data_IF_730575292196
#
_entry.id   IF_730575292196
#
_cell.length_a   1.000
_cell.length_b   1.000
_cell.length_c   1.000
_cell.angle_alpha   90.00
_cell.angle_beta   90.00
_cell.angle_gamma   90.00
#
_symmetry.space_group_name_H-M   'P 1'
#
loop_
_entity.id
_entity.type
_entity.pdbx_description
1 polymer ?
#
# COMPACT_ATOMS: atom_id res chain seq x y z
N UNK A 1 -20.21 -0.13 13.13
CA UNK A 1 -19.75 0.42 12.24
C UNK A 1 -19.04 -1.21 11.11
N UNK A 2 -18.94 -1.31 9.69
CA UNK A 2 -18.17 -2.36 9.41
C UNK A 2 -17.05 -2.29 9.54
N UNK A 3 -16.46 -3.47 9.69
CA UNK A 3 -14.66 -3.58 10.06
C UNK A 3 -14.15 -4.72 9.24
N UNK A 4 -13.64 -4.59 8.27
CA UNK A 4 -13.00 -5.68 7.48
C UNK A 4 -11.38 -5.81 8.27
N UNK A 5 -11.16 -6.83 8.43
CA UNK A 5 -9.55 -7.70 9.04
C UNK A 5 -9.29 -8.95 8.80
N UNK A 6 -7.49 -8.83 8.49
CA UNK A 6 -6.79 -9.78 8.23
C UNK A 6 -6.62 -10.70 9.66
N UNK A 7 -6.91 -11.80 9.95
CA UNK A 7 -6.50 -12.39 11.16
C UNK A 7 -4.63 -13.07 11.11
N UNK A 8 -4.47 -12.27 12.00
CA UNK A 8 -2.61 -12.76 12.32
C UNK A 8 -2.40 -13.98 12.87
N UNK A 9 -1.26 -14.87 12.66
CA UNK A 9 -0.87 -16.53 13.35
C UNK A 9 -1.74 -17.01 12.62
N UNK A 10 -2.23 -17.29 11.78
CA UNK A 10 -2.75 -18.81 11.27
C UNK A 10 -2.22 -19.76 10.93
N UNK A 11 -1.93 -20.47 11.45
CA UNK A 11 -1.86 -22.32 11.86
C UNK A 11 -0.87 -22.37 9.87
N UNK A 12 -0.31 -23.02 9.46
CA UNK A 12 0.46 -23.22 8.58
C UNK A 12 0.57 -24.57 7.90
N UNK A 13 -0.50 -25.19 8.88
CA UNK A 13 -0.28 -26.75 8.57
C UNK A 13 -1.09 -26.91 7.65
N UNK A 14 -1.78 -28.49 6.78
CA UNK A 14 -3.01 -28.52 6.31
C UNK A 14 -3.55 -29.08 7.41
N UNK A 15 -3.41 -29.09 8.70
CA UNK A 15 -4.39 -29.93 9.34
C UNK A 15 -4.87 -28.50 10.18
N UNK A 16 -4.49 -27.37 9.83
CA UNK A 16 -4.51 -26.45 10.54
C UNK A 16 -6.30 -25.46 9.97
N UNK A 17 -5.34 -25.77 7.85
CA UNK A 17 -6.66 -25.48 6.96
C UNK A 17 -8.05 -26.22 7.34
N UNK A 18 -8.04 -27.99 7.64
CA UNK A 18 -9.01 -28.79 7.72
C UNK A 18 -9.64 -28.01 9.35
N UNK A 19 -8.64 -27.77 10.26
CA UNK A 19 -9.55 -27.07 11.29
C UNK A 19 -10.73 -25.79 11.22
N UNK A 20 -9.45 -25.19 10.21
CA UNK A 20 -10.32 -23.68 10.57
C UNK A 20 -11.15 -23.93 9.50
N UNK A 21 -11.74 -24.98 8.27
CA UNK A 21 -13.02 -25.00 7.28
C UNK A 21 -14.01 -25.98 8.84
N UNK A 22 -13.22 -26.65 9.10
CA UNK A 22 -14.46 -27.46 9.71
C UNK A 22 -14.89 -26.62 10.98
N UNK A 23 -14.10 -25.39 11.66
CA UNK A 23 -14.18 -24.79 12.98
C UNK A 23 -15.32 -23.69 12.05
N UNK A 24 -15.29 -23.18 10.70
CA UNK A 24 -16.05 -21.95 10.61
C UNK A 24 -17.25 -22.50 9.64
N UNK A 25 -17.06 -23.90 9.01
CA UNK A 25 -18.27 -24.88 8.60
C UNK A 25 -19.08 -25.70 8.65
N UNK A 26 -19.04 -26.28 9.93
CA UNK A 26 -19.87 -27.14 10.52
C UNK A 26 -21.20 -26.35 11.29
N UNK A 27 -22.02 -27.34 10.22
CA UNK A 27 -23.48 -26.88 10.91
C UNK A 27 -23.59 -28.16 11.61
N UNK A 28 -24.06 -28.25 12.88
CA UNK A 28 -24.06 -29.52 13.63
C UNK A 28 -24.95 -29.81 13.62
N UNK A 29 -25.65 -30.81 12.74
CA UNK A 29 -27.34 -31.29 12.69
C UNK A 29 -27.41 -32.30 14.15
N UNK A 30 -26.83 -32.72 15.00
CA UNK A 30 -27.45 -33.02 16.34
C UNK A 30 -27.59 -32.01 17.19
N UNK A 31 -27.00 -31.07 17.22
CA UNK A 31 -26.95 -29.79 18.59
C UNK A 31 -27.13 -28.49 17.68
N UNK A 32 -29.05 -27.70 17.09
CA UNK A 32 -29.04 -26.82 16.60
C UNK A 32 -27.52 -25.86 16.15
N UNK A 33 -26.65 -25.71 15.50
CA UNK A 33 -25.65 -24.98 15.84
C UNK A 33 -25.78 -23.81 14.80
N UNK A 34 -26.85 -22.78 15.56
CA UNK A 34 -27.50 -22.20 15.11
C UNK A 34 -26.58 -20.50 15.00
N UNK A 35 -24.92 -21.04 15.43
CA UNK A 35 -24.19 -19.98 14.75
C UNK A 35 -23.85 -19.75 13.52
N UNK A 36 -24.07 -20.70 12.23
CA UNK A 36 -23.55 -21.15 11.18
C UNK A 36 -25.31 -20.39 10.30
N UNK A 37 -25.30 -19.27 9.98
CA UNK A 37 -26.14 -19.15 8.43
C UNK A 37 -26.43 -20.04 7.29
N UNK A 38 -25.33 -19.27 6.98
CA UNK A 38 -24.67 -19.65 5.38
C UNK A 38 -23.65 -19.94 4.97
N UNK A 39 -22.93 -21.06 4.25
CA UNK A 39 -21.33 -21.40 3.74
C UNK A 39 -21.85 -21.08 2.13
N UNK A 40 -20.89 -20.56 1.79
CA UNK A 40 -20.68 -20.49 -0.01
C UNK A 40 -19.21 -20.55 -0.07
N UNK A 41 -19.03 -21.72 -1.09
CA UNK A 41 -17.62 -21.61 -1.85
C UNK A 41 -17.54 -21.09 -3.17
N UNK A 42 -16.41 -20.56 -3.53
CA UNK A 42 -16.10 -20.10 -5.08
C UNK A 42 -14.96 -20.90 -5.70
N UNK A 43 -15.00 -21.25 -6.40
CA UNK A 43 -14.24 -22.31 -6.80
C UNK A 43 -14.30 -23.18 -5.95
N UNK A 44 -15.11 -23.87 -5.01
CA UNK A 44 -15.11 -25.02 -4.07
C UNK A 44 -16.40 -24.91 -4.09
N UNK A 45 -16.51 -26.35 -3.13
CA UNK A 45 -18.14 -26.46 -2.70
C UNK A 45 -18.01 -25.70 -1.72
N UNK A 46 -19.73 -25.38 -1.32
CA UNK A 46 -20.12 -25.35 -0.08
C UNK A 46 -19.91 -26.19 0.62
N UNK A 47 -19.80 -27.15 1.22
CA UNK A 47 -19.40 -28.22 2.22
C UNK A 47 -17.70 -28.09 2.59
N UNK A 48 -17.56 -27.71 4.08
CA UNK A 48 -15.93 -27.41 4.02
C UNK A 48 -15.45 -28.71 4.12
N UNK A 49 -15.47 -30.07 3.89
CA UNK A 49 -14.84 -31.10 3.71
C UNK A 49 -14.51 -31.58 2.43
N UNK A 50 -15.65 -31.15 1.43
CA UNK A 50 -15.35 -31.07 -0.19
C UNK A 50 -14.36 -29.34 -0.60
N UNK A 51 -14.52 -28.86 0.06
CA UNK A 51 -13.72 -27.76 0.12
C UNK A 51 -12.10 -27.64 0.20
N UNK A 52 -11.81 -28.16 1.67
CA UNK A 52 -10.94 -28.70 2.06
C UNK A 52 -9.85 -29.95 1.14
N UNK A 53 -10.83 -30.85 0.42
CA UNK A 53 -10.31 -31.78 -0.71
C UNK A 53 -9.85 -30.89 -1.92
N UNK A 54 -10.69 -29.78 -2.43
CA UNK A 54 -10.39 -29.19 -3.59
C UNK A 54 -9.76 -28.02 -3.47
N UNK A 55 -9.57 -27.51 -2.04
CA UNK A 55 -8.30 -26.48 -1.86
C UNK A 55 -6.98 -27.25 -1.87
N UNK A 56 -6.95 -28.47 -1.36
CA UNK A 56 -5.43 -29.50 -1.51
C UNK A 56 -5.39 -29.68 -3.00
N UNK A 57 -6.42 -30.20 -3.83
CA UNK A 57 -5.60 -30.59 -5.11
C UNK A 57 -5.30 -29.53 -5.89
N UNK A 58 -5.96 -28.25 -5.79
CA UNK A 58 -5.46 -27.01 -6.37
C UNK A 58 -3.70 -26.68 -5.73
N UNK A 59 -3.54 -27.12 -4.44
CA UNK A 59 -2.01 -26.62 -3.90
C UNK A 59 -1.14 -28.37 -4.84
N UNK A 60 -1.91 -29.27 -5.00
CA UNK A 60 -1.10 -30.19 -5.86
C UNK A 60 -0.85 -30.40 -6.97
N UNK A 61 -1.35 -30.22 -7.56
CA UNK A 61 -1.95 -29.53 -8.78
C UNK A 61 -0.58 -28.66 -9.05
N UNK A 62 -0.55 -28.10 -8.39
CA UNK A 62 0.91 -26.65 -8.46
C UNK A 62 1.84 -26.87 -7.98
N UNK A 63 2.59 -28.28 -7.53
CA UNK A 63 2.96 -29.00 -6.31
C UNK A 63 3.78 -27.83 -5.11
N UNK A 64 2.62 -27.60 -4.57
CA UNK A 64 2.67 -25.72 -3.41
C UNK A 64 1.89 -26.54 -2.02
N UNK A 65 2.13 -28.00 -1.41
CA UNK A 65 2.04 -28.26 -0.50
C UNK A 65 2.63 -27.85 0.79
N UNK A 66 3.39 -27.20 0.40
CA UNK A 66 4.30 -26.48 1.54
C UNK A 66 3.99 -24.91 2.28
N UNK A 67 4.00 -24.52 3.46
CA UNK A 67 4.09 -23.11 3.66
C UNK A 67 2.78 -23.07 4.16
N UNK A 68 2.49 -21.40 4.04
CA UNK A 68 1.06 -21.05 4.51
C UNK A 68 0.26 -21.65 3.93
N UNK A 69 -0.89 -22.31 4.38
CA UNK A 69 -1.94 -23.14 3.64
C UNK A 69 -3.41 -22.20 3.48
N UNK A 70 -3.66 -21.35 3.95
CA UNK A 70 -4.33 -20.36 4.02
C UNK A 70 -4.58 -19.05 4.70
N UNK A 71 -5.46 -17.86 3.79
CA UNK A 71 -5.57 -16.63 4.79
C UNK A 71 -6.99 -16.52 5.22
N UNK A 72 -6.91 -15.95 6.54
CA UNK A 72 -8.09 -15.89 6.97
C UNK A 72 -8.91 -14.23 7.33
N UNK A 73 -9.45 -14.42 6.80
CA UNK A 73 -10.14 -12.78 6.30
C UNK A 73 -11.43 -12.90 7.61
N UNK A 74 -12.07 -11.72 8.62
CA UNK A 74 -13.22 -11.42 8.70
C UNK A 74 -13.73 -10.28 8.30
N UNK A 75 -14.67 -10.20 7.81
CA UNK A 75 -15.95 -9.10 7.99
C UNK A 75 -16.95 -9.04 9.18
N UNK A 76 -16.97 -7.64 9.63
CA UNK A 76 -17.75 -7.80 10.88
C UNK A 76 -18.86 -6.50 11.12
N UNK A 77 -20.17 -6.23 11.49
CA UNK A 77 -21.02 -5.49 11.20
C UNK A 77 -21.58 -4.95 12.60
N UNK A 78 -22.05 -3.76 12.49
CA UNK A 78 -22.54 -3.49 13.67
C UNK A 78 -23.81 -4.18 13.70
N UNK A 79 -24.15 -4.53 15.45
CA UNK A 79 -25.80 -5.23 16.04
C UNK A 79 -26.90 -4.64 15.25
N UNK A 80 -27.58 -5.34 14.63
CA UNK A 80 -28.77 -4.92 14.07
C UNK A 80 -29.02 -3.85 12.69
N UNK A 81 -27.14 -3.86 12.09
CA UNK A 81 -27.13 -2.89 10.85
C UNK A 81 -27.18 -3.69 9.55
N UNK A 82 -27.52 -4.96 9.66
CA UNK A 82 -27.31 -6.32 8.41
C UNK A 82 -28.06 -7.21 8.67
N UNK A 83 -28.70 -7.28 8.05
CA UNK A 83 -29.49 -9.04 7.94
C UNK A 83 -28.50 -10.14 7.58
N UNK A 84 -28.51 -11.43 7.99
CA UNK A 84 -28.02 -12.20 7.49
C UNK A 84 -27.82 -12.74 5.81
N UNK A 85 -29.11 -12.82 5.38
CA UNK A 85 -28.17 -12.67 3.95
C UNK A 85 -28.09 -11.51 3.30
N UNK A 86 -28.23 -10.36 3.36
CA UNK A 86 -27.09 -9.33 3.11
C UNK A 86 -26.17 -9.24 3.14
N UNK A 87 -25.63 -9.78 4.54
CA UNK A 87 -24.18 -9.33 4.97
C UNK A 87 -23.65 -10.94 4.43
N UNK A 88 -24.33 -12.28 3.79
CA UNK A 88 -23.57 -13.37 3.44
C UNK A 88 -23.18 -12.43 1.70
N UNK A 89 -24.32 -11.96 1.15
CA UNK A 89 -24.74 -11.39 -0.42
C UNK A 89 -23.10 -10.78 -0.58
N UNK A 90 -22.78 -9.96 -0.06
CA UNK A 90 -21.66 -8.83 0.52
C UNK A 90 -20.61 -9.56 0.80
N UNK A 91 -20.31 -11.03 1.29
CA UNK A 91 -19.34 -11.45 1.49
C UNK A 91 -19.04 -11.83 0.10
N UNK A 92 -19.42 -12.82 -0.35
CA UNK A 92 -19.92 -13.29 -1.72
C UNK A 92 -18.90 -12.14 -3.05
N UNK A 93 -19.84 -11.08 -3.21
CA UNK A 93 -19.45 -10.32 -3.99
C UNK A 93 -18.49 -9.70 -3.71
N UNK A 94 -17.64 -9.49 -2.84
CA UNK A 94 -16.21 -8.45 -2.13
C UNK A 94 -15.53 -9.43 -2.96
N UNK A 95 -15.55 -11.34 -2.48
CA UNK A 95 -14.39 -12.24 -2.64
C UNK A 95 -14.42 -12.40 -3.79
N UNK A 96 -15.85 -12.45 -4.65
CA UNK A 96 -15.23 -12.22 -6.33
C UNK A 96 -14.78 -11.15 -6.79
N UNK A 97 -14.68 -9.74 -6.31
CA UNK A 97 -14.02 -8.87 -6.57
C UNK A 97 -12.64 -9.11 -6.49
N UNK A 98 -12.55 -9.47 -5.01
CA UNK A 98 -10.81 -9.20 -4.70
C UNK A 98 -10.11 -10.33 -5.11
N UNK A 99 -10.30 -11.60 -4.63
CA UNK A 99 -10.25 -12.87 -5.11
C UNK A 99 -10.12 -13.62 -6.30
N UNK A 100 -9.80 -12.83 -7.17
CA UNK A 100 -10.02 -14.19 -8.90
C UNK A 100 -8.79 -14.70 -8.70
N UNK A 101 -9.21 -15.76 -9.36
CA UNK A 101 -8.69 -17.27 -9.28
C UNK A 101 -8.48 -17.99 -7.92
N UNK A 102 -8.25 -17.74 -7.19
CA UNK A 102 -8.18 -18.02 -5.51
C UNK A 102 -9.69 -18.92 -5.15
N UNK A 103 -9.22 -20.10 -4.50
CA UNK A 103 -9.83 -20.61 -3.88
C UNK A 103 -10.96 -19.92 -2.67
N UNK A 104 -11.91 -19.91 -2.31
CA UNK A 104 -12.67 -19.09 -1.24
C UNK A 104 -13.67 -19.89 -0.43
N UNK A 105 -13.59 -20.04 0.74
CA UNK A 105 -14.49 -20.78 1.41
C UNK A 105 -14.76 -19.39 2.66
N UNK A 106 -16.40 -19.06 2.29
CA UNK A 106 -17.16 -17.83 3.22
C UNK A 106 -18.52 -18.90 3.83
N UNK A 107 -18.22 -18.18 5.66
CA UNK A 107 -19.03 -18.50 6.00
C UNK A 107 -19.63 -17.67 7.14
N UNK A 108 -21.24 -17.65 7.14
CA UNK A 108 -21.81 -16.36 7.64
C UNK A 108 -22.25 -16.98 9.15
N UNK A 109 -21.77 -15.70 9.99
CA UNK A 109 -21.93 -16.06 11.76
C UNK A 109 -22.74 -15.39 12.38
N UNK A 110 -23.57 -15.82 13.51
CA UNK A 110 -24.71 -14.73 14.35
C UNK A 110 -24.95 -15.09 15.23
N UNK A 111 -23.61 -16.06 16.17
CA UNK A 111 -23.28 -15.82 17.20
C UNK A 111 -22.88 -15.37 18.68
N UNK A 112 -22.15 -14.23 18.03
CA UNK A 112 -21.48 -13.28 18.72
C UNK A 112 -22.06 -11.87 19.34
N UNK A 113 -23.65 -11.91 19.26
CA UNK A 113 -24.43 -10.41 19.03
C UNK A 113 -24.38 -9.61 17.66
N UNK A 114 -23.60 -9.94 16.87
CA UNK A 114 -23.58 -9.34 15.85
C UNK A 114 -23.28 -9.85 14.26
N UNK A 115 -23.72 -10.39 13.20
CA UNK A 115 -23.12 -10.76 12.00
C UNK A 115 -21.79 -10.50 11.41
N UNK A 116 -21.28 -11.59 10.94
CA UNK A 116 -19.68 -12.12 10.80
C UNK A 116 -19.50 -12.93 9.68
N UNK A 117 -18.53 -12.22 8.48
CA UNK A 117 -18.16 -13.33 7.60
C UNK A 117 -17.31 -13.80 8.20
N UNK A 118 -16.72 -15.15 8.07
CA UNK A 118 -15.28 -15.70 7.55
C UNK A 118 -15.13 -15.92 6.40
N UNK A 119 -13.63 -15.03 5.84
CA UNK A 119 -13.60 -16.05 4.44
C UNK A 119 -12.05 -16.38 4.46
N UNK A 120 -11.94 -17.78 4.15
CA UNK A 120 -11.16 -18.73 4.27
C UNK A 120 -10.38 -18.71 2.66
N UNK A 121 -9.23 -18.23 2.57
CA UNK A 121 -8.98 -17.95 1.04
C UNK A 121 -7.63 -19.37 1.23
N UNK A 122 -7.45 -19.51 -0.13
CA UNK A 122 -6.09 -20.78 -0.35
C UNK A 122 -5.67 -19.91 -0.91
N UNK A 123 -4.30 -20.44 -0.01
CA UNK A 123 -3.11 -19.85 -0.84
C UNK A 123 -2.39 -19.84 -2.06
N UNK A 124 -3.10 -20.44 -2.99
CA UNK A 124 -2.85 -20.87 -4.20
C UNK A 124 -3.71 -20.68 -4.79
N UNK A 125 -3.11 -19.59 -6.52
CA UNK A 125 -4.39 -19.32 -7.13
C UNK A 125 -4.37 -20.73 -8.32
N UNK A 126 -5.84 -20.70 -8.82
CA UNK A 126 -6.12 -22.11 -9.19
C UNK A 126 -5.40 -22.24 -10.88
N UNK A 127 -5.41 -20.71 -11.63
CA UNK A 127 -4.73 -20.86 -12.87
C UNK A 127 -3.35 -20.51 -13.26
N UNK A 128 -2.38 -19.67 -12.23
CA UNK A 128 -1.79 -19.46 -12.11
C UNK A 128 -0.80 -19.99 -11.29
N UNK A 129 -1.16 -21.15 -10.41
CA UNK A 129 0.05 -21.25 -9.23
C UNK A 129 0.94 -20.49 -8.29
N UNK A 130 0.46 -18.99 -8.83
CA UNK A 130 1.05 -18.14 -7.91
C UNK A 130 0.45 -17.99 -6.77
N UNK A 131 1.51 -17.54 -5.42
CA UNK A 131 0.84 -17.90 -3.87
C UNK A 131 0.15 -16.62 -3.75
N UNK A 132 -0.93 -16.39 -2.61
CA UNK A 132 -1.26 -15.10 -2.28
C UNK A 132 0.10 -14.29 -1.72
N UNK A 133 0.19 -13.17 -1.94
CA UNK A 133 0.96 -12.11 -0.71
C UNK A 133 0.32 -11.26 -0.15
N UNK A 134 0.64 -11.08 0.59
CA UNK A 134 0.04 -9.69 1.23
C UNK A 134 1.02 -8.84 1.53
N UNK A 135 1.00 -7.71 1.03
CA UNK A 135 2.08 -6.55 0.98
C UNK A 135 2.03 -5.72 2.69
N UNK A 136 3.23 -5.40 2.60
CA UNK A 136 3.18 -4.60 4.24
C UNK A 136 3.17 -3.09 3.30
N UNK A 137 3.28 -2.29 4.26
CA UNK A 137 2.79 -0.94 4.19
C UNK A 137 4.03 -0.66 2.69
N UNK A 138 5.02 -0.62 3.54
CA UNK A 138 6.58 -0.63 2.83
C UNK A 138 6.69 -1.03 1.54
N UNK A 139 6.54 -1.97 1.06
CA UNK A 139 6.34 -2.78 -0.02
C UNK A 139 5.68 -2.06 -0.90
N UNK A 140 4.39 -1.83 -0.38
CA UNK A 140 3.28 -1.20 -1.56
C UNK A 140 3.59 0.29 -1.56
N UNK A 141 3.92 0.89 -0.68
CA UNK A 141 4.33 2.19 -0.75
C UNK A 141 5.32 2.26 -1.89
N UNK A 142 6.66 1.18 -1.38
CA UNK A 142 7.73 1.54 -2.94
C UNK A 142 7.14 1.11 -4.26
N UNK A 143 6.16 0.20 -4.50
CA UNK A 143 5.77 0.07 -5.70
C UNK A 143 4.75 0.93 -6.14
N UNK A 144 4.17 1.89 -5.44
CA UNK A 144 3.15 2.93 -5.99
C UNK A 144 3.84 4.26 -6.42
N UNK A 145 5.22 4.04 -5.39
CA UNK A 145 6.25 5.60 -5.89
C UNK A 145 6.52 5.62 -6.94
N UNK A 146 6.96 3.93 -7.59
CA UNK A 146 7.50 3.48 -8.66
C UNK A 146 6.89 3.50 -9.98
N UNK A 147 5.32 3.64 -9.58
CA UNK A 147 4.31 3.33 -10.57
C UNK A 147 4.42 1.98 -11.44
N UNK A 148 4.82 1.35 -10.30
CA UNK A 148 4.26 -1.03 -10.38
C UNK A 148 2.83 -1.10 -9.83
N UNK A 149 2.28 -1.32 -10.93
CA UNK A 149 0.84 -2.15 -10.81
C UNK A 149 1.00 -3.09 -9.44
N UNK A 150 0.14 -3.68 -8.78
CA UNK A 150 0.29 -4.81 -8.10
C UNK A 150 -0.33 -5.70 -8.95
N UNK A 151 0.57 -6.94 -8.70
CA UNK A 151 0.32 -8.24 -9.31
C UNK A 151 -0.89 -9.12 -8.98
N UNK A 152 -1.96 -9.80 -9.76
CA UNK A 152 -2.60 -10.54 -9.38
C UNK A 152 -3.36 -11.35 -8.18
N UNK A 153 -1.47 -11.65 -7.77
CA UNK A 153 -1.57 -12.68 -6.42
C UNK A 153 -1.43 -11.62 -5.16
N UNK A 154 -0.93 -10.55 -5.87
CA UNK A 154 -0.49 -9.50 -4.58
C UNK A 154 -1.57 -8.44 -3.78
N UNK A 155 -1.52 -8.35 -2.69
CA UNK A 155 -3.18 -7.72 -2.01
C UNK A 155 -2.57 -6.57 -0.77
N UNK A 156 -3.20 -5.42 -0.82
CA UNK A 156 -2.71 -4.95 0.46
C UNK A 156 -3.84 -4.73 1.24
N UNK A 157 -3.55 -4.50 2.39
CA UNK A 157 -5.07 -4.99 3.44
C UNK A 157 -5.70 -3.54 3.49
N UNK A 158 -5.45 -2.89 3.27
CA UNK A 158 -6.17 -1.19 3.12
C UNK A 158 -6.73 -1.18 2.12
N UNK A 159 -6.03 -1.45 0.61
CA UNK A 159 -7.16 -1.29 -0.34
C UNK A 159 -8.51 -2.24 -0.35
N UNK A 160 -8.19 -3.90 0.37
CA UNK A 160 -9.23 -4.73 0.80
C UNK A 160 -10.13 -4.20 1.95
N UNK A 161 -9.68 -3.45 2.86
CA UNK A 161 -10.35 -2.29 3.75
C UNK A 161 -11.54 -1.96 3.08
N UNK A 162 -10.66 -0.55 2.41
CA UNK A 162 -11.22 0.04 1.34
C UNK A 162 -12.75 -0.31 0.15
N UNK A 163 -12.09 -1.25 -0.12
CA UNK A 163 -13.10 -2.43 -1.37
C UNK A 163 -14.17 -3.01 -0.49
N UNK A 164 -14.29 -3.25 0.74
CA UNK A 164 -15.12 -3.76 1.32
C UNK A 164 -15.73 -2.46 2.16
N UNK A 165 -15.63 -1.49 2.47
CA UNK A 165 -16.01 -0.25 2.88
C UNK A 165 -16.97 0.52 2.09
N UNK A 166 -16.34 0.48 0.49
CA UNK A 166 -17.24 0.78 -0.62
C UNK A 166 -18.64 -0.09 -0.89
N UNK A 167 -18.54 -1.61 -0.88
CA UNK A 167 -19.82 -2.10 -0.91
C UNK A 167 -20.77 -2.04 0.63
N UNK A 168 -19.67 -1.76 1.44
CA UNK A 168 -20.79 -1.69 2.89
C UNK A 168 -21.47 -0.22 2.67
N UNK A 169 -20.82 0.71 1.99
CA UNK A 169 -21.54 1.82 1.80
C UNK A 169 -22.50 1.70 0.49
N UNK A 170 -22.75 1.00 -0.49
CA UNK A 170 -23.62 0.86 -1.60
C UNK A 170 -25.05 0.25 -0.91
N UNK A 171 -24.52 -0.73 0.19
CA UNK A 171 -25.68 -1.30 0.92
C UNK A 171 -26.18 -0.47 1.97
N UNK A 172 -25.73 0.84 2.12
CA UNK A 172 -26.20 1.62 3.10
C UNK A 172 -25.66 1.24 4.26
N UNK A 173 -24.69 0.98 4.32
CA UNK A 173 -24.11 0.45 6.23
C UNK A 173 -23.53 0.98 6.50
N UNK A 174 -23.22 1.91 7.71
CA UNK A 174 -22.13 2.55 8.53
C UNK A 174 -20.35 1.93 8.40
N UNK A 175 -20.05 2.58 7.58
CA UNK A 175 -18.38 2.08 7.33
C UNK A 175 -17.43 3.28 9.03
N UNK A 176 -15.95 2.65 9.31
CA UNK A 176 -15.41 3.16 10.02
C UNK A 176 -14.80 4.34 8.86
N UNK A 177 -15.44 5.51 9.58
CA UNK A 177 -14.66 6.93 8.52
C UNK A 177 -12.81 7.08 8.72
N UNK A 178 -12.69 6.94 7.18
CA UNK A 178 -10.97 7.10 6.91
C UNK A 178 -11.08 7.94 8.08
N UNK A 179 -10.22 8.06 8.81
CA UNK A 179 -9.33 9.52 9.57
C UNK A 179 -8.73 10.39 8.56
N UNK A 180 -9.05 11.06 7.59
CA UNK A 180 -8.54 12.69 7.57
C UNK A 180 -7.28 12.30 7.84
N UNK A 181 -6.26 11.84 7.24
CA UNK A 181 -4.60 12.21 7.95
C UNK A 181 -4.74 13.71 8.08
N UNK A 182 -5.08 13.91 9.93
CA UNK A 182 -3.95 14.83 10.22
C UNK A 182 -2.73 14.71 10.02
N UNK A 183 -2.27 15.54 9.09
CA UNK A 183 -0.67 15.49 8.54
C UNK A 183 -0.10 15.16 8.95
N UNK A 184 0.22 13.75 9.01
CA UNK A 184 0.74 12.32 9.47
C UNK A 184 2.46 13.01 9.52
N UNK A 185 2.42 13.93 10.62
CA UNK A 185 4.05 14.39 10.66
C UNK A 185 4.52 12.95 11.35
N UNK A 186 5.77 12.95 10.00
CA UNK A 186 5.81 11.28 10.41
C UNK A 186 6.61 11.12 12.00
N UNK A 187 5.59 10.11 12.48
CA UNK A 187 6.21 9.77 13.61
C UNK A 187 6.73 8.46 13.35
N UNK A 188 7.47 8.13 13.18
CA UNK A 188 8.55 6.75 12.95
C UNK A 188 8.37 6.19 14.41
N UNK A 189 8.20 4.92 14.45
CA UNK A 189 7.90 3.48 15.08
C UNK A 189 7.43 3.00 16.67
N UNK A 190 6.70 2.81 16.71
CA UNK A 190 6.52 1.87 18.36
C UNK A 190 7.21 2.28 19.33
N UNK A 191 8.13 2.39 19.14
CA UNK A 191 8.67 2.72 20.04
C UNK A 191 8.86 4.37 20.97
N UNK A 192 8.52 5.34 19.79
CA UNK A 192 8.04 6.78 20.15
C UNK A 192 6.86 6.99 20.85
N UNK A 193 5.83 6.05 20.72
CA UNK A 193 4.71 5.66 21.36
C UNK A 193 4.63 5.35 22.84
N UNK A 194 5.46 4.76 23.43
CA UNK A 194 6.13 4.57 24.91
C UNK A 194 6.70 5.52 25.43
N UNK A 195 7.24 6.54 24.92
CA UNK A 195 8.10 7.03 25.80
C UNK A 195 7.04 9.16 25.32
N UNK A 196 6.08 9.20 24.84
CA UNK A 196 4.65 9.79 24.80
C UNK A 196 3.83 9.59 26.36
N UNK A 197 3.46 8.27 26.39
CA UNK A 197 2.71 7.84 27.63
C UNK A 197 3.48 8.22 28.67
N UNK A 198 4.69 8.06 28.88
CA UNK A 198 5.59 7.88 30.17
C UNK A 198 6.10 8.90 30.64
N UNK A 199 6.43 10.07 31.08
CA UNK A 199 7.38 11.43 31.67
C UNK A 199 7.63 12.05 30.94
N UNK A 200 7.63 13.46 31.23
CA UNK A 200 7.53 14.77 30.33
C UNK A 200 7.72 15.24 28.95
N UNK A 201 6.23 15.95 28.67
CA UNK A 201 6.09 16.34 27.71
C UNK A 201 6.98 17.15 26.88
N UNK A 202 7.16 18.07 27.76
CA UNK A 202 8.48 19.15 27.47
C UNK A 202 9.52 18.28 26.67
N UNK A 203 10.40 17.02 26.94
CA UNK A 203 11.13 16.45 26.98
C UNK A 203 11.40 16.48 25.14
N UNK A 204 9.77 15.35 24.86
CA UNK A 204 9.03 15.16 23.97
C UNK A 204 9.52 16.12 22.59
N UNK A 205 8.90 17.31 22.72
CA UNK A 205 8.83 18.96 22.33
C UNK A 205 10.33 19.06 21.69
N UNK A 206 11.07 19.23 22.84
CA UNK A 206 12.46 19.55 22.90
C UNK A 206 13.41 18.17 21.63
N UNK A 207 12.98 17.02 21.95
CA UNK A 207 13.34 16.21 20.99
C UNK A 207 13.03 16.62 19.74
N UNK A 208 11.38 17.06 19.54
CA UNK A 208 10.68 17.27 18.13
C UNK A 208 11.80 18.41 17.28
N UNK A 209 11.66 19.67 18.05
CA UNK A 209 12.53 20.86 17.51
C UNK A 209 14.13 20.56 17.22
N UNK A 210 15.12 19.84 18.36
CA UNK A 210 15.68 19.12 17.74
C UNK A 210 16.36 18.66 16.27
N UNK A 211 14.95 17.29 16.41
CA UNK A 211 15.14 16.62 14.90
C UNK A 211 15.04 17.38 13.68
N UNK A 212 14.21 18.72 13.74
CA UNK A 212 13.64 19.42 12.96
C UNK A 212 14.88 20.67 12.67
N UNK A 213 15.15 21.16 13.50
CA UNK A 213 16.18 21.99 13.39
C UNK A 213 17.98 21.55 12.87
N UNK A 214 18.11 20.29 13.25
CA UNK A 214 18.92 19.17 12.64
C UNK A 214 19.13 18.92 10.81
N UNK A 215 18.08 19.02 10.46
CA UNK A 215 17.34 18.91 8.86
C UNK A 215 17.27 20.43 8.32
N UNK A 216 16.93 21.68 8.86
CA UNK A 216 17.09 22.54 8.25
C UNK A 216 18.31 23.71 8.61
N UNK A 217 18.91 23.41 9.61
CA UNK A 217 19.84 24.59 9.91
C UNK A 217 21.25 23.61 9.33
N UNK A 218 22.28 25.01 9.27
CA UNK A 218 23.42 24.59 8.20
C UNK A 218 24.65 24.48 9.24
N UNK A 219 24.57 25.69 10.32
CA UNK A 219 25.47 25.95 10.97
C UNK A 219 25.20 25.62 12.46
N UNK A 220 26.12 25.72 13.27
CA UNK A 220 25.88 25.20 15.03
C UNK A 220 25.03 27.00 15.53
N UNK A 221 25.11 27.96 14.63
CA UNK A 221 24.50 29.34 15.15
C UNK A 221 23.15 29.24 14.67
N UNK A 222 23.01 28.61 13.42
CA UNK A 222 21.30 29.01 13.21
C UNK A 222 20.50 27.56 13.88
N UNK A 223 21.12 26.48 14.38
CA UNK A 223 20.65 25.58 15.44
C UNK A 223 20.24 26.23 16.20
N UNK A 224 21.37 27.20 17.21
CA UNK A 224 21.20 27.84 17.93
C UNK A 224 19.97 28.81 17.94
N UNK A 225 19.98 30.04 16.91
CA UNK A 225 18.87 30.22 16.77
C UNK A 225 17.63 29.67 16.45
N UNK A 226 17.43 29.07 15.42
CA UNK A 226 16.11 27.81 15.58
C UNK A 226 15.62 27.51 16.97
N UNK A 227 16.30 27.23 17.66
CA UNK A 227 15.89 26.49 18.65
C UNK A 227 15.54 27.63 20.13
N UNK A 228 16.31 29.14 19.97
CA UNK A 228 16.02 30.15 20.75
C UNK A 228 14.45 30.79 20.59
N UNK A 229 14.33 30.68 18.48
CA UNK A 229 12.84 31.19 18.74
C UNK A 229 11.68 30.54 19.43
N UNK A 230 12.49 29.01 19.68
CA UNK A 230 11.42 27.94 20.29
C UNK A 230 11.61 27.95 21.68
N UNK A 231 12.21 29.34 22.47
CA UNK A 231 12.42 29.61 24.12
C UNK A 231 13.32 28.30 24.43
N UNK A 232 14.28 28.29 23.80
CA UNK A 232 15.23 27.09 24.24
C UNK A 232 16.06 27.57 23.86
N UNK A 233 17.44 27.74 25.15
CA UNK A 233 18.40 28.45 24.79
C UNK A 233 19.49 27.27 24.69
N UNK A 234 20.44 27.22 23.80
CA UNK A 234 21.27 26.07 23.54
C UNK A 234 22.82 26.53 23.95
N UNK A 235 23.07 25.86 25.17
CA UNK A 235 24.49 25.62 25.76
C UNK A 235 25.36 24.86 24.66
N UNK A 236 26.05 25.71 23.62
CA UNK A 236 26.79 24.77 23.03
C UNK A 236 28.41 24.88 22.46
N UNK A 237 29.31 24.88 23.30
CA UNK A 237 30.68 25.53 23.57
C UNK A 237 31.48 24.26 23.47
N UNK A 238 32.87 24.89 22.56
CA UNK A 238 33.33 23.65 22.22
C UNK A 238 34.43 22.83 22.69
N UNK A 239 34.81 23.41 23.96
CA UNK A 239 35.57 22.75 24.88
C UNK A 239 34.59 21.86 25.56
N UNK A 240 32.93 22.08 25.68
CA UNK A 240 32.43 21.27 26.72
C UNK A 240 31.71 20.00 25.83
N UNK A 241 32.11 18.54 26.85
CA UNK A 241 31.73 17.68 26.60
C UNK A 241 30.38 16.93 26.32
N UNK A 242 29.20 18.19 26.13
CA UNK A 242 28.11 17.93 26.11
C UNK A 242 26.75 19.15 26.25
N UNK A 243 26.35 19.08 25.09
CA UNK A 243 25.61 20.26 24.40
C UNK A 243 24.41 20.37 25.49
N UNK A 244 23.69 21.05 25.72
CA UNK A 244 22.72 21.47 27.16
C UNK A 244 21.96 22.41 26.93
N UNK A 245 20.25 22.10 26.78
CA UNK A 245 19.03 22.66 26.60
C UNK A 245 19.07 23.08 27.55
N UNK A 246 18.59 24.27 28.02
CA UNK A 246 17.92 25.46 28.90
C UNK A 246 16.81 26.12 28.50
N UNK A 247 15.53 26.05 29.22
CA UNK A 247 14.28 26.44 28.59
C UNK A 247 13.98 27.66 29.28
N UNK A 248 13.52 28.63 28.57
CA UNK A 248 13.34 29.98 28.78
C UNK A 248 11.79 29.94 30.35
N UNK A 249 11.24 29.10 30.13
CA UNK A 249 10.35 28.52 31.15
C UNK A 249 11.35 28.05 32.52
N UNK A 250 11.44 29.06 33.49
CA UNK A 250 11.65 28.42 34.40
C UNK A 250 11.49 27.20 35.56
N UNK A 251 10.08 27.03 35.00
CA UNK A 251 9.85 25.65 35.44
C UNK A 251 9.97 24.19 34.69
N UNK A 252 10.60 24.19 33.34
CA UNK A 252 11.17 23.46 32.81
C UNK A 252 12.67 23.38 33.15
N UNK A 253 13.21 21.55 33.74
CA UNK A 253 14.49 21.28 33.89
C UNK A 253 15.29 21.56 32.92
N UNK A 254 16.50 21.73 32.65
CA UNK A 254 17.35 21.63 31.42
C UNK A 254 17.97 19.92 31.21
N UNK A 255 17.93 19.88 30.25
CA UNK A 255 18.27 18.59 29.49
C UNK A 255 19.39 18.72 28.72
N UNK A 256 20.27 18.11 28.83
CA UNK A 256 21.48 17.41 28.39
C UNK A 256 21.52 16.42 26.63
N UNK A 257 21.76 16.87 25.72
CA UNK A 257 21.68 16.19 24.11
C UNK A 257 22.32 14.52 24.69
N UNK A 258 23.29 13.88 25.62
CA UNK A 258 23.32 12.71 26.01
C UNK A 258 22.35 11.75 26.72
N UNK A 259 21.12 13.04 27.44
CA UNK A 259 20.33 12.31 28.35
C UNK A 259 19.05 11.96 27.21
N UNK A 260 19.19 13.16 26.33
CA UNK A 260 17.98 12.35 24.72
C UNK A 260 18.12 11.44 24.40
N UNK A 261 20.05 11.05 24.24
CA UNK A 261 20.49 10.20 23.25
C UNK A 261 20.00 8.60 24.16
N UNK A 262 20.19 8.89 25.42
CA UNK A 262 19.88 7.82 26.51
C UNK A 262 18.64 7.28 26.54
N UNK A 263 17.73 8.60 26.58
CA UNK A 263 16.30 8.04 26.68
C UNK A 263 15.70 7.55 25.09
N UNK A 264 15.87 7.97 24.05
CA UNK A 264 15.30 7.94 22.99
C UNK A 264 16.33 6.43 21.94
N UNK A 265 17.17 6.14 22.88
CA UNK A 265 18.20 5.10 21.97
C UNK A 265 18.15 5.92 20.96
N UNK A 266 18.82 6.80 20.31
CA UNK A 266 18.65 7.31 18.71
C UNK A 266 19.72 8.23 18.92
N UNK A 267 20.81 7.43 17.85
CA UNK A 267 22.16 8.14 17.61
C UNK A 267 21.99 9.09 16.38
N UNK A 268 20.55 10.31 16.11
CA UNK A 268 20.36 11.35 15.93
C UNK A 268 20.57 12.82 17.19
N UNK A 269 20.32 11.91 18.46
CA UNK A 269 20.75 12.71 19.02
C UNK A 269 22.41 12.76 19.80
N UNK A 270 23.57 12.75 18.79
CA UNK A 270 24.79 12.66 19.16
C UNK A 270 25.89 14.07 18.45
N UNK A 271 26.17 14.61 19.31
CA UNK A 271 27.29 15.98 18.70
C UNK A 271 27.54 15.71 17.74
N UNK A 272 28.13 14.66 16.95
CA UNK A 272 29.29 14.30 16.03
C UNK A 272 27.96 14.01 14.96
N UNK A 273 26.55 13.50 15.28
CA UNK A 273 25.61 13.52 14.06
C UNK A 273 25.03 14.87 13.90
N UNK A 274 25.06 15.89 14.82
CA UNK A 274 24.55 17.33 14.25
C UNK A 274 25.68 18.32 13.48
N UNK A 275 26.45 18.04 14.27
CA UNK A 275 27.65 18.42 13.21
C UNK A 275 27.44 18.10 11.62
N UNK A 276 28.00 16.66 11.58
CA UNK A 276 28.18 15.83 10.41
C UNK A 276 26.45 16.43 9.35
N UNK A 277 25.13 16.69 10.10
CA UNK A 277 24.06 16.65 9.48
C UNK A 277 24.25 18.42 8.85
N UNK A 278 24.73 19.02 9.74
CA UNK A 278 24.96 20.49 8.99
C UNK A 278 26.37 20.93 7.95
N UNK A 279 27.21 19.83 7.96
CA UNK A 279 28.08 20.11 7.34
C UNK A 279 27.30 19.34 5.61
N UNK A 280 26.48 18.14 6.01
CA UNK A 280 25.38 17.58 4.53
C UNK A 280 25.06 18.71 3.84
N UNK A 281 23.78 19.40 5.25
CA UNK A 281 22.89 20.42 4.55
C UNK A 281 23.29 21.72 4.13
N UNK A 282 24.78 22.10 4.22
CA UNK A 282 25.71 22.86 3.63
C UNK A 282 26.00 22.51 2.35
N UNK A 283 26.71 21.50 1.86
CA UNK A 283 27.01 20.96 0.79
C UNK A 283 25.44 20.60 -0.04
N UNK A 284 24.78 19.78 0.35
CA UNK A 284 23.36 20.19 -0.51
C UNK A 284 23.12 20.72 -0.92
N UNK A 285 22.83 22.12 -0.20
CA UNK A 285 22.49 23.70 -0.80
C UNK A 285 23.68 24.18 -1.65
N UNK A 286 24.81 23.97 -1.47
CA UNK A 286 26.15 24.23 -2.50
C UNK A 286 26.09 23.88 -3.75
N UNK A 287 25.24 22.33 -3.99
CA UNK A 287 25.35 21.39 -4.90
C UNK A 287 23.49 22.23 -5.60
N UNK A 288 22.72 22.11 -4.38
CA UNK A 288 21.86 22.95 -5.37
C UNK A 288 21.91 24.14 -6.36
N UNK A 289 22.56 25.15 -5.32
CA UNK A 289 23.25 26.27 -5.85
C UNK A 289 24.42 26.13 -6.64
N UNK A 290 25.05 25.06 -6.98
CA UNK A 290 25.48 24.88 -8.21
C UNK A 290 25.16 24.58 -9.44
N UNK A 291 23.91 24.01 -9.19
CA UNK A 291 22.89 23.70 -10.41
C UNK A 291 21.94 24.84 -10.71
N UNK A 292 21.81 25.92 -10.04
CA UNK A 292 21.66 27.43 -10.50
C UNK A 292 22.13 27.99 -11.28
N UNK A 293 23.99 27.94 -11.33
CA UNK A 293 24.74 28.42 -12.08
C UNK A 293 25.57 28.03 -12.96
N UNK A 294 25.04 26.78 -13.52
CA UNK A 294 25.48 25.87 -14.61
C UNK A 294 24.62 26.06 -15.94
N UNK A 295 23.09 26.20 -15.49
CA UNK A 295 21.75 25.63 -16.28
C UNK A 295 21.11 26.76 -16.85
N UNK A 296 21.76 27.57 -17.48
CA UNK A 296 20.69 28.93 -18.40
C UNK A 296 21.30 28.49 -20.17
N UNK A 297 22.39 28.46 -19.91
CA UNK A 297 22.50 28.22 -22.07
C UNK A 297 22.25 26.57 -22.00
N UNK A 298 22.42 25.54 -21.62
CA UNK A 298 22.22 24.05 -22.21
C UNK A 298 20.59 23.76 -21.83
N UNK A 299 20.06 24.11 -21.34
CA UNK A 299 18.63 23.75 -21.24
C UNK A 299 17.59 24.39 -22.80
N UNK A 300 18.32 25.41 -22.91
CA UNK A 300 17.43 25.82 -24.30
C UNK A 300 18.09 24.87 -25.61
N UNK A 301 19.37 24.74 -25.75
CA UNK A 301 19.63 23.90 -26.98
C UNK A 301 19.18 21.89 -26.73
N UNK A 302 19.16 21.59 -25.50
CA UNK A 302 18.35 20.30 -25.26
C UNK A 302 16.89 20.57 -26.11
N UNK A 303 16.23 21.23 -25.32
CA UNK A 303 14.53 21.91 -25.90
C UNK A 303 14.35 21.42 -27.08
N UNK A 304 15.50 22.76 -27.53
CA UNK A 304 15.57 23.07 -29.11
C UNK A 304 15.86 21.58 -29.90
N UNK A 305 16.68 20.78 -29.25
CA UNK A 305 17.00 19.53 -30.20
C UNK A 305 15.84 18.72 -29.93
N UNK A 306 14.91 18.78 -28.84
CA UNK A 306 14.00 17.55 -28.48
C UNK A 306 12.61 18.22 -29.21
N UNK A 307 12.38 19.25 -29.84
CA UNK A 307 11.24 19.52 -30.60
C UNK A 307 11.94 19.43 -32.22
N UNK A 308 13.42 19.25 -32.08
CA UNK A 308 13.86 19.31 -33.67
C UNK A 308 13.29 17.53 -34.10
N UNK A 309 13.44 17.17 -33.41
CA UNK A 309 13.64 15.60 -33.10
C UNK A 309 11.96 14.82 -32.90
N UNK A 310 11.51 15.84 -32.47
CA UNK A 310 9.68 15.72 -32.63
C UNK A 310 9.33 16.21 -33.51
N UNK A 311 9.87 17.10 -34.12
CA UNK A 311 9.19 17.28 -35.67
C UNK A 311 10.11 16.44 -37.13
N UNK A 312 10.61 15.80 -37.12
CA UNK A 312 11.54 14.83 -37.98
C UNK A 312 10.73 13.95 -37.97
N UNK A 313 9.93 13.40 -36.55
CA UNK A 313 9.42 12.24 -36.20
C UNK A 313 7.93 12.51 -36.67
N UNK A 314 7.40 13.73 -36.68
CA UNK A 314 6.38 14.01 -36.95
C UNK A 314 5.89 13.73 -38.98
N UNK A 315 7.18 14.62 -39.45
CA UNK A 315 6.93 14.07 -40.97
C UNK A 315 7.42 13.02 -41.30
N UNK A 316 8.31 12.25 -40.98
CA UNK A 316 8.54 10.62 -41.50
C UNK A 316 7.18 9.92 -41.13
N UNK A 317 6.69 10.14 -39.89
CA UNK A 317 4.93 9.54 -39.68
C UNK A 317 4.09 10.01 -41.05
N UNK A 318 4.05 11.14 -41.22
CA UNK A 318 3.40 12.03 -42.43
C UNK A 318 3.74 11.45 -43.39
N UNK A 319 4.92 11.16 -44.14
CA UNK A 319 5.46 10.63 -45.19
C UNK A 319 5.28 9.17 -45.38
N UNK A 320 5.24 8.19 -44.48
CA UNK A 320 4.65 6.76 -43.99
C UNK A 320 3.07 6.73 -44.66
N UNK A 321 2.51 7.94 -43.95
CA UNK A 321 0.95 7.50 -44.13
C UNK A 321 0.55 8.04 -45.48
N UNK A 322 1.07 9.05 -46.18
CA UNK A 322 0.94 9.71 -47.68
C UNK A 322 1.50 7.95 -48.54
N UNK A 323 2.13 7.41 -48.07
CA UNK A 323 3.08 6.16 -49.00
C UNK A 323 1.82 4.76 -48.73
N UNK A 324 1.40 4.73 -47.56
CA UNK A 324 0.38 4.27 -47.31
C UNK A 324 -0.79 4.04 -48.18
N UNK A 325 -1.31 5.62 -47.87
CA UNK A 325 -2.20 5.82 -48.76
C UNK A 325 -2.35 5.99 -50.48
N UNK A 326 -1.03 6.26 -50.72
CA UNK A 326 -0.66 6.37 -52.17
C UNK A 326 -0.45 4.39 -52.76
N UNK A 327 -0.37 3.58 -51.80
CA UNK A 327 -0.42 2.11 -52.10
C UNK A 327 -1.62 1.33 -51.86
N UNK A 328 -2.57 2.15 -51.23
CA UNK A 328 -4.28 2.04 -50.98
C UNK A 328 -4.87 2.19 -52.43
N UNK A 329 -4.62 3.41 -53.17
CA UNK A 329 -5.00 3.83 -54.17
C UNK A 329 -4.64 3.02 -55.24
N UNK A 330 -3.77 2.76 -55.60
CA UNK A 330 -3.41 1.96 -56.46
C UNK A 330 -3.73 0.51 -56.77
N UNK A 331 -3.83 0.09 -55.35
CA UNK A 331 -4.36 -1.12 -55.05
C UNK A 331 -6.14 -1.59 -55.25
N UNK A 332 -6.88 -0.42 -55.32
CA UNK A 332 -8.53 -0.14 -55.77
C UNK A 332 -8.21 0.71 -57.25
N UNK A 333 -7.01 0.83 -57.65
CA UNK A 333 -7.34 1.43 -59.56
C UNK A 333 -6.48 -0.15 -59.96
N UNK A 334 -6.18 -1.01 -59.69
CA UNK A 334 -5.76 -2.05 -60.46
C UNK A 334 -7.05 -3.22 -60.05
N UNK A 335 -7.74 -3.35 -58.87
CA UNK A 335 -8.44 -3.90 -58.62
C UNK A 335 -9.87 -3.69 -59.61
N UNK A 336 -10.17 -2.08 -59.74
CA UNK A 336 -10.94 -1.49 -60.67
C UNK A 336 -10.49 -1.82 -62.50
N UNK A 337 -9.10 -2.06 -62.86
CA UNK A 337 -8.90 -2.04 -64.10
C UNK A 337 -9.01 -3.89 -64.14
N UNK A 338 -8.50 -4.83 -63.21
CA UNK A 338 -9.18 -6.05 -63.28
C UNK A 338 -10.61 -6.69 -63.52
N UNK A 339 -11.26 -5.39 -63.06
CA UNK A 339 -12.83 -5.79 -63.04
C UNK A 339 -13.37 -5.10 -64.56
N UNK A 340 -12.98 -4.10 -64.97
CA UNK A 340 -13.13 -4.11 -66.40
C UNK A 340 -12.86 -4.87 -67.41
N UNK A 341 -11.64 -5.08 -67.42
CA UNK A 341 -10.81 -6.49 -68.19
C UNK A 341 -11.88 -7.86 -68.40
N UNK A 342 -12.76 -8.52 -67.56
CA UNK A 342 -13.27 -9.17 -67.30
C UNK A 342 -14.79 -8.89 -67.75
N UNK A 343 -15.54 -7.88 -68.75
CA UNK A 343 -16.39 -7.50 -69.10
C UNK A 343 -16.55 -7.68 -70.32
N UNK A 344 -15.21 -7.67 -71.05
CA UNK A 344 -15.47 -7.99 -72.85
C UNK A 344 -15.02 -9.53 -72.91
N UNK A 345 -15.98 -10.14 -73.32
CA UNK A 345 -15.83 -11.29 -74.17
C UNK A 345 -17.08 -12.72 -73.88
N UNK A 346 -18.19 -11.92 -74.81
CA UNK A 346 -18.89 -12.58 -75.23
C UNK A 346 -19.97 -11.78 -76.26
N UNK A 347 -20.16 -12.18 -77.52
CA UNK A 347 -20.35 -11.45 -78.75
C UNK A 347 -20.03 -10.98 -79.82
N UNK A 348 -19.35 -11.07 -80.93
CA UNK A 348 -20.19 -11.78 -82.06
C UNK A 348 -19.07 -13.29 -82.84
#
# INVERSE_FOLDING_TARGET
MAVYKSVKGVGKTKSSLYNILKYVGSQNEKEKDDRVYKTTGINVSDDYKKAFKEMMLTKELHCKLDGRQYRHHIQSFKPGEVDEETAHKMAVEFAEKNFKGFDVFISTHIDKGHIHNHIIINTVNIDTGMKFRELNKNEYNQKKENNVELKSHEFYLEDLKKSSDEICLANNLSVIPQKEKAESQNIYNRREYNVVMNKTSYKMELAKDIKRASKNCKSKEDFIKALDEKGVIVDWEDHKKHITFKFKDEKKKSIRLANLEKTFQDETFKKEYLEQQFLINQKTEEIGNFKIKVNTEAEKTNEEKYQELLNKKREQDKLIAEEKLKKQKEEIEKKKNLNRNKGFGIGD
#
